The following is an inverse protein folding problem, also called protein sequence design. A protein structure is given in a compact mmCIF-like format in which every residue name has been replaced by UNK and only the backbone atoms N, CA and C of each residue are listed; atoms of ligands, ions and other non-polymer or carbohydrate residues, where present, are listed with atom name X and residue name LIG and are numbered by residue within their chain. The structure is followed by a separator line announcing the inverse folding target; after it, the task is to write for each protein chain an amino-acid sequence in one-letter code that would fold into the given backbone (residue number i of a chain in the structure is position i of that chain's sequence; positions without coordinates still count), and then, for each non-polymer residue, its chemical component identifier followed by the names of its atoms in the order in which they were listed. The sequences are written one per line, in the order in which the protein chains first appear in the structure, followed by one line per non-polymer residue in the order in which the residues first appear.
data_IF_040287192883
#
_entry.id   IF_040287192883
#
_cell.length_a   1.000
_cell.length_b   1.000
_cell.length_c   1.000
_cell.angle_alpha   90.00
_cell.angle_beta   90.00
_cell.angle_gamma   90.00
#
_symmetry.space_group_name_H-M   'P 1'
#
loop_
_entity.id
_entity.type
_entity.pdbx_description
1 polymer ?
#
# COMPACT_ATOMS: atom_id res chain seq x y z
N UNK A 1 -19.95 9.91 -5.63
CA UNK A 1 -18.84 10.40 -5.57
C UNK A 1 -17.66 9.79 -4.22
N UNK A 2 -16.91 9.41 -3.33
CA UNK A 2 -16.41 9.28 -2.48
C UNK A 2 -16.24 10.45 -2.06
N UNK A 3 -16.60 10.27 -0.55
CA UNK A 3 -16.25 11.57 0.77
C UNK A 3 -14.70 11.55 0.49
N UNK A 4 -14.55 12.89 0.65
CA UNK A 4 -13.13 12.98 1.36
C UNK A 4 -12.99 13.35 2.09
N UNK A 5 -12.31 12.38 3.39
CA UNK A 5 -12.07 12.56 4.93
C UNK A 5 -10.99 13.35 5.39
N UNK A 6 -10.84 14.59 6.35
CA UNK A 6 -9.93 15.15 7.36
C UNK A 6 -9.25 13.81 6.92
N UNK A 7 -7.74 14.35 7.84
CA UNK A 7 -6.76 13.57 8.65
C UNK A 7 -7.44 13.09 10.50
N UNK A 8 -7.87 13.96 10.80
CA UNK A 8 -8.41 13.47 11.87
C UNK A 8 -9.72 12.64 11.85
N UNK A 9 -10.69 12.92 10.97
CA UNK A 9 -11.59 12.18 10.96
C UNK A 9 -10.85 10.11 10.97
N UNK A 10 -9.82 10.16 9.52
CA UNK A 10 -9.55 8.99 9.06
C UNK A 10 -8.74 8.43 10.61
N UNK A 11 -7.78 9.44 11.41
CA UNK A 11 -7.28 8.89 12.13
C UNK A 11 -8.62 8.13 13.30
N UNK A 12 -9.32 8.68 13.53
CA UNK A 12 -10.78 8.43 14.28
C UNK A 12 -11.13 7.07 14.22
N UNK A 13 -11.12 7.05 12.93
CA UNK A 13 -12.01 5.63 12.17
C UNK A 13 -10.68 4.74 12.97
N UNK A 14 -9.48 4.50 12.15
CA UNK A 14 -8.77 3.77 12.27
C UNK A 14 -7.86 3.12 14.11
N UNK A 15 -8.24 4.67 14.87
CA UNK A 15 -8.78 4.35 16.22
C UNK A 15 -9.47 3.50 16.61
N UNK A 16 -10.86 3.73 16.26
CA UNK A 16 -12.27 2.77 16.73
C UNK A 16 -11.89 1.52 16.40
N UNK A 17 -11.38 1.16 15.10
CA UNK A 17 -11.31 -0.55 14.53
C UNK A 17 -10.33 -0.98 15.63
N UNK A 18 -9.04 -0.14 15.58
CA UNK A 18 -8.03 -1.39 16.58
C UNK A 18 -8.63 -0.92 18.16
N UNK A 19 -9.67 -0.16 18.81
CA UNK A 19 -10.16 -0.35 19.60
C UNK A 19 -11.11 -1.13 20.21
N UNK A 20 -11.89 -1.58 18.86
CA UNK A 20 -13.11 -2.88 18.67
C UNK A 20 -12.05 -4.31 18.69
N UNK A 21 -10.82 -4.15 18.62
CA UNK A 21 -10.13 -5.16 18.81
C UNK A 21 -9.82 -6.10 16.93
N UNK A 22 -10.56 -5.13 16.23
CA UNK A 22 -10.76 -5.58 15.08
C UNK A 22 -9.04 -5.17 14.00
N UNK A 23 -8.62 -5.79 13.18
CA UNK A 23 -7.79 -4.95 12.16
C UNK A 23 -7.38 -4.45 11.09
N UNK A 24 -6.69 -3.40 11.24
CA UNK A 24 -7.05 -2.07 10.32
C UNK A 24 -6.86 -3.28 8.69
N UNK A 25 -7.28 -2.76 7.25
CA UNK A 25 -7.58 -3.44 6.45
C UNK A 25 -7.00 -2.20 5.55
N UNK A 26 -5.85 -2.04 4.72
CA UNK A 26 -5.87 -1.19 3.54
C UNK A 26 -5.48 -1.99 2.48
N UNK A 27 -6.20 -1.52 1.77
CA UNK A 27 -7.00 -2.49 0.46
C UNK A 27 -5.99 -1.83 -1.22
N UNK A 28 -5.80 -2.23 -1.06
CA UNK A 28 -4.61 -1.89 -2.92
C UNK A 28 -5.62 -1.85 -4.09
N UNK A 29 -6.15 -0.93 -5.14
CA UNK A 29 -7.02 -1.30 -5.58
C UNK A 29 -6.78 0.19 -6.90
N UNK A 30 -6.28 -1.06 -8.50
CA UNK A 30 -6.23 -0.67 -9.61
C UNK A 30 -7.21 -0.23 -10.55
N UNK A 31 -8.58 -0.83 -9.63
CA UNK A 31 -9.65 -0.18 -10.83
C UNK A 31 -11.08 0.11 -9.53
N UNK A 32 -12.19 0.25 -10.81
CA UNK A 32 -13.46 0.37 -10.02
C UNK A 32 -14.13 -0.77 -9.05
N UNK A 33 -14.13 -1.86 -9.79
CA UNK A 33 -14.60 -2.69 -9.31
C UNK A 33 -13.67 -3.49 -8.11
N UNK A 34 -12.54 -3.53 -8.35
CA UNK A 34 -11.56 -3.63 -7.20
C UNK A 34 -11.85 -2.98 -5.74
N UNK A 35 -11.93 -1.87 -5.74
CA UNK A 35 -12.09 -0.62 -5.02
C UNK A 35 -13.39 -1.01 -4.04
N UNK A 36 -14.27 -0.86 -4.96
CA UNK A 36 -16.20 -1.50 -4.58
C UNK A 36 -15.92 -2.54 -4.29
N UNK A 37 -15.79 -3.92 -4.26
CA UNK A 37 -15.21 -4.91 -3.61
C UNK A 37 -15.13 -4.72 -2.43
N UNK A 38 -13.83 -4.39 -2.31
CA UNK A 38 -13.06 -3.87 -0.81
C UNK A 38 -13.13 -3.10 0.06
N UNK A 39 -14.54 -2.15 -0.24
CA UNK A 39 -14.96 -1.11 0.64
C UNK A 39 -16.44 -2.49 1.24
N UNK A 40 -16.92 -2.76 0.16
CA UNK A 40 -18.20 -4.02 0.56
C UNK A 40 -17.61 -4.82 1.56
N UNK A 41 -16.38 -5.30 1.41
CA UNK A 41 -15.79 -6.21 2.46
C UNK A 41 -14.82 -5.62 3.38
N UNK A 42 -15.53 -4.15 3.58
CA UNK A 42 -15.16 -3.61 5.32
C UNK A 42 -13.45 -3.30 5.15
N UNK A 43 -12.89 -2.71 3.99
CA UNK A 43 -11.85 -2.02 3.89
C UNK A 43 -11.99 -1.09 4.91
N UNK A 44 -10.65 -0.07 5.65
CA UNK A 44 -10.38 0.57 6.07
C UNK A 44 -10.06 1.45 5.52
N UNK A 45 -9.08 1.60 4.33
CA UNK A 45 -8.57 2.37 3.21
C UNK A 45 -8.28 1.80 2.20
N UNK A 46 -8.76 2.63 0.86
CA UNK A 46 -8.47 2.10 -0.32
C UNK A 46 -7.01 2.58 -1.11
N UNK A 47 -6.40 1.79 -0.94
CA UNK A 47 -4.71 2.47 -1.80
C UNK A 47 -5.22 2.45 -2.98
N UNK A 48 -4.55 3.35 -3.84
CA UNK A 48 -4.19 3.96 -4.81
C UNK A 48 -2.75 4.51 -5.70
N UNK A 49 -2.07 3.30 -6.60
CA UNK A 49 -0.99 3.55 -7.07
C UNK A 49 -0.68 3.02 -8.40
N UNK A 50 0.24 3.51 -9.09
CA UNK A 50 0.45 3.05 -10.62
C UNK A 50 0.98 1.52 -10.90
N UNK A 51 1.87 1.24 -9.60
CA UNK A 51 2.22 -0.47 -9.78
C UNK A 51 0.81 -1.18 -9.64
N UNK A 52 -0.66 -0.96 -9.35
CA UNK A 52 -1.74 -1.29 -9.35
C UNK A 52 -1.70 -2.25 -10.84
N UNK A 53 -1.73 -1.32 -11.75
CA UNK A 53 -1.82 -1.00 -13.46
C UNK A 53 -1.60 -2.23 -13.63
N UNK A 54 0.12 -2.47 -13.29
CA UNK A 54 0.98 -3.59 -13.84
C UNK A 54 0.37 -5.70 -13.51
N UNK A 55 -0.51 -5.46 -12.43
CA UNK A 55 -1.11 -6.32 -12.10
C UNK A 55 -2.52 -7.09 -12.41
N UNK A 56 -2.99 -5.67 -12.79
CA UNK A 56 -4.29 -5.71 -14.18
C UNK A 56 -3.76 -6.52 -15.32
N UNK A 57 -2.43 -5.89 -15.86
CA UNK A 57 -2.13 -6.69 -17.08
C UNK A 57 -1.95 -7.93 -16.92
N UNK A 58 -1.35 -8.68 -15.70
CA UNK A 58 -1.10 -9.73 -15.12
C UNK A 58 0.37 -9.99 -15.49
N UNK A 59 0.47 -8.57 -15.26
CA UNK A 59 2.42 -8.92 -14.63
C UNK A 59 2.74 -8.73 -13.32
N UNK A 60 4.08 -8.62 -13.07
CA UNK A 60 4.70 -8.92 -11.71
C UNK A 60 4.59 -7.21 -11.88
N UNK A 61 4.65 -7.19 -10.33
CA UNK A 61 4.24 -5.65 -9.79
C UNK A 61 5.85 -4.29 -10.07
N UNK A 62 5.87 -4.13 -10.77
CA UNK A 62 6.55 -3.23 -11.45
C UNK A 62 6.30 -1.09 -11.48
N UNK A 63 7.36 -0.56 -12.08
CA UNK A 63 7.27 0.82 -12.12
C UNK A 63 7.41 0.96 -13.72
N UNK A 64 6.54 0.94 -14.27
CA UNK A 64 6.31 1.74 -15.45
C UNK A 64 5.09 2.89 -15.93
N UNK A 65 5.80 3.55 -16.89
CA UNK A 65 4.53 4.94 -17.04
C UNK A 65 5.25 6.10 -16.37
N UNK A 66 4.37 6.98 -16.62
CA UNK A 66 4.55 8.32 -15.30
C UNK A 66 3.72 7.71 -14.41
N UNK A 67 4.62 7.50 -13.07
CA UNK A 67 3.55 7.02 -11.73
C UNK A 67 2.38 8.16 -11.48
N UNK A 68 2.98 9.28 -11.21
CA UNK A 68 1.96 10.56 -10.54
C UNK A 68 0.69 10.33 -11.75
N UNK A 69 1.34 10.36 -12.99
CA UNK A 69 0.01 10.89 -13.63
C UNK A 69 -1.33 9.33 -13.69
N UNK A 70 -0.64 8.81 -13.76
CA UNK A 70 -1.32 7.43 -13.61
C UNK A 70 -1.88 6.97 -12.78
N UNK A 71 -1.86 7.21 -11.11
CA UNK A 71 -2.16 7.12 -9.95
C UNK A 71 -3.42 8.12 -9.94
N UNK A 72 -3.36 9.33 -11.06
CA UNK A 72 -4.13 10.56 -10.79
C UNK A 72 -5.65 10.16 -11.78
N UNK A 73 -4.72 9.90 -12.90
CA UNK A 73 -6.08 8.84 -13.83
C UNK A 73 -7.12 7.45 -13.12
N UNK A 74 -6.42 7.05 -12.34
CA UNK A 74 -7.37 6.22 -11.72
C UNK A 74 -7.69 6.58 -10.83
N UNK A 75 -7.85 7.32 -9.73
CA UNK A 75 -8.39 7.87 -8.68
C UNK A 75 -9.71 8.65 -9.85
N UNK A 76 -10.07 8.72 -10.61
CA UNK A 76 -10.96 9.30 -11.28
C UNK A 76 -12.32 8.13 -11.74
N UNK A 77 -11.65 7.12 -11.94
CA UNK A 77 -12.16 5.91 -12.02
C UNK A 77 -13.15 5.55 -10.38
N UNK A 78 -11.96 5.55 -9.83
CA UNK A 78 -12.37 4.73 -8.56
C UNK A 78 -13.10 5.26 -7.43
N UNK A 79 -13.06 7.06 -7.29
CA UNK A 79 -14.04 7.94 -7.03
C UNK A 79 -15.48 7.51 -7.32
N UNK A 80 -15.96 7.43 -8.39
CA UNK A 80 -17.15 6.64 -8.80
C UNK A 80 -17.89 5.73 -7.83
N UNK A 81 -17.29 4.99 -7.45
CA UNK A 81 -17.47 3.87 -6.78
C UNK A 81 -17.65 3.66 -5.31
N UNK A 82 -16.75 4.30 -5.31
CA UNK A 82 -16.35 4.05 -3.05
C UNK A 82 -16.86 5.31 -3.08
N UNK A 83 -18.17 5.07 -1.71
CA UNK A 83 -18.83 6.08 -0.82
C UNK A 83 -18.13 6.85 0.35
N UNK A 84 -17.83 5.96 0.90
CA UNK A 84 -17.46 6.50 2.67
C UNK A 84 -15.92 5.95 2.80
N UNK A 85 -15.14 5.20 2.22
CA UNK A 85 -13.92 4.75 2.49
C UNK A 85 -12.78 5.28 2.17
N UNK A 86 -12.06 6.10 3.05
CA UNK A 86 -10.65 7.07 2.46
C UNK A 86 -10.07 6.58 1.32
N UNK A 87 -9.84 7.33 0.36
CA UNK A 87 -8.81 6.77 -0.50
C UNK A 87 -7.56 7.40 -0.33
N UNK A 88 -6.38 6.79 -0.52
CA UNK A 88 -5.01 7.36 -0.22
C UNK A 88 -4.34 6.96 -1.35
N UNK A 89 -3.73 8.11 -2.06
CA UNK A 89 -2.46 7.90 -3.19
C UNK A 89 -1.44 7.66 -3.13
N UNK A 90 -0.70 6.96 -3.95
CA UNK A 90 0.66 6.86 -4.25
C UNK A 90 1.68 8.07 -4.46
N UNK A 91 2.33 8.56 -3.95
CA UNK A 91 2.99 9.95 -4.90
C UNK A 91 4.71 9.11 -4.95
N UNK A 92 4.98 9.16 -5.81
CA UNK A 92 6.43 9.02 -6.80
C UNK A 92 7.08 10.36 -6.32
N UNK A 93 8.14 10.24 -5.35
CA UNK A 93 8.53 11.64 -4.89
C UNK A 93 9.61 12.12 -5.63
N UNK A 94 10.11 11.11 -6.82
CA UNK A 94 11.52 11.14 -7.30
C UNK A 94 11.09 11.31 -9.03
N UNK A 95 9.47 11.67 -9.21
CA UNK A 95 9.13 11.49 -10.71
C UNK A 95 8.35 12.56 -10.62
N UNK A 96 8.52 13.83 -11.28
CA UNK A 96 9.82 14.18 -12.10
C UNK A 96 10.96 14.53 -11.10
N UNK A 97 12.34 14.33 -11.30
CA UNK A 97 13.33 14.81 -10.16
C UNK A 97 13.75 15.58 -9.49
N UNK A 98 13.43 17.08 -10.29
CA UNK A 98 13.13 18.27 -9.94
C UNK A 98 11.64 18.88 -9.52
N UNK A 99 10.62 17.83 -9.34
CA UNK A 99 9.61 18.55 -9.12
C UNK A 99 9.30 18.81 -8.33
N UNK A 100 8.53 20.19 -7.67
CA UNK A 100 8.13 20.68 -6.37
C UNK A 100 7.25 19.94 -5.21
N UNK A 101 7.82 19.25 -4.45
CA UNK A 101 6.66 17.94 -3.84
C UNK A 101 5.69 18.57 -3.20
N UNK A 102 5.31 20.16 -2.47
CA UNK A 102 4.42 20.82 -2.16
C UNK A 102 3.39 21.01 -3.42
N UNK A 103 3.84 21.35 -4.15
CA UNK A 103 2.49 21.31 -5.63
C UNK A 103 2.33 19.59 -5.69
N UNK A 104 2.85 18.98 -6.08
CA UNK A 104 2.81 17.43 -5.85
C UNK A 104 1.62 17.20 -4.71
N UNK A 105 1.71 17.21 -3.75
CA UNK A 105 0.95 16.92 -3.05
C UNK A 105 -0.34 17.57 -2.64
N UNK A 106 -0.25 19.04 -3.41
CA UNK A 106 -1.20 19.93 -3.15
C UNK A 106 -2.23 19.07 -4.49
N UNK A 107 -1.87 19.07 -5.56
CA UNK A 107 -2.23 18.35 -6.59
C UNK A 107 -3.36 17.41 -6.38
N UNK A 108 -2.63 16.16 -5.99
CA UNK A 108 -3.26 14.69 -4.92
C UNK A 108 -4.43 15.10 -3.95
N UNK A 109 -4.28 16.36 -3.19
CA UNK A 109 -5.24 16.67 -2.09
C UNK A 109 -6.68 16.99 -3.25
N UNK A 110 -6.10 18.19 -3.83
CA UNK A 110 -6.90 18.91 -4.90
C UNK A 110 -7.84 17.95 -5.77
N UNK A 111 -7.74 17.01 -6.43
CA UNK A 111 -7.92 15.66 -6.89
C UNK A 111 -8.90 15.25 -6.54
N UNK A 112 -8.99 15.24 -4.90
CA UNK A 112 -10.32 14.62 -4.06
C UNK A 112 -9.33 13.22 -2.87
N UNK A 113 -8.08 13.41 -3.10
CA UNK A 113 -7.75 12.01 -2.23
C UNK A 113 -7.22 12.67 -0.83
N UNK A 114 -8.12 11.82 0.14
CA UNK A 114 -7.82 11.80 1.58
C UNK A 114 -6.40 11.84 2.74
N UNK A 115 -5.24 10.89 1.57
CA UNK A 115 -4.34 11.07 1.94
C UNK A 115 -2.83 10.57 1.16
N UNK A 116 -2.03 10.61 1.74
CA UNK A 116 -0.81 10.20 0.65
C UNK A 116 0.14 8.95 0.98
N UNK A 117 0.85 8.19 0.08
CA UNK A 117 1.87 7.58 0.48
C UNK A 117 2.96 7.13 -0.13
N UNK A 118 4.17 7.06 0.19
CA UNK A 118 5.58 7.31 -1.08
C UNK A 118 5.49 5.78 -1.09
N UNK A 119 4.65 6.15 -2.78
CA UNK A 119 4.87 4.70 -3.50
C UNK A 119 4.61 5.42 -4.92
N UNK A 120 5.06 4.46 -5.49
CA UNK A 120 6.75 3.90 -5.47
C UNK A 120 7.57 4.37 -5.20
N UNK A 121 8.11 3.11 -3.98
CA UNK A 121 9.65 4.01 -3.39
C UNK A 121 10.76 3.40 -3.95
N UNK A 122 11.69 4.31 -3.59
CA UNK A 122 13.18 3.41 -3.49
C UNK A 122 13.71 3.16 -1.78
N UNK A 123 12.70 3.02 -1.09
CA UNK A 123 13.26 2.37 0.26
C UNK A 123 13.47 0.85 -0.48
N UNK A 124 13.08 0.00 -1.13
CA UNK A 124 13.39 -1.47 -1.71
C UNK A 124 14.52 -1.88 -1.90
N UNK A 125 15.52 -0.97 -2.65
CA UNK A 125 16.44 -1.27 -3.31
C UNK A 125 17.44 -1.50 -2.05
N UNK A 126 18.37 -2.61 -1.44
CA UNK A 126 18.91 -2.87 -0.65
C UNK A 126 20.65 -2.83 -0.67
N UNK A 127 21.20 -2.47 -2.14
CA UNK A 127 22.39 -2.11 -2.62
C UNK A 127 22.73 -0.43 -1.98
N UNK A 128 23.33 -0.59 -0.84
CA UNK A 128 23.99 0.42 -0.11
C UNK A 128 24.57 1.69 -0.90
N UNK A 129 25.57 0.99 -1.63
CA UNK A 129 25.93 2.02 -3.14
C UNK A 129 25.06 2.86 -3.73
N UNK A 130 23.96 2.18 -4.43
CA UNK A 130 23.12 2.70 -5.13
C UNK A 130 22.13 3.93 -4.74
N UNK A 131 21.68 3.18 -2.91
CA UNK A 131 21.13 4.39 -1.94
C UNK A 131 21.84 5.61 -2.00
N UNK A 132 23.60 5.50 -1.66
CA UNK A 132 24.07 6.79 -1.80
C UNK A 132 24.32 7.78 -2.66
N UNK A 133 24.40 7.03 -4.06
CA UNK A 133 24.31 7.86 -5.39
C UNK A 133 22.79 8.39 -5.82
N UNK A 134 22.27 7.73 -5.32
CA UNK A 134 20.67 8.35 -5.69
C UNK A 134 20.53 9.64 -4.32
N UNK A 135 21.13 9.83 -3.35
CA UNK A 135 20.59 10.38 -2.11
C UNK A 135 22.01 11.98 -2.81
N UNK A 136 23.14 11.46 -3.29
CA UNK A 136 23.76 12.54 -4.00
C UNK A 136 23.04 13.18 -4.76
N UNK A 137 22.49 12.71 -5.47
CA UNK A 137 21.78 13.37 -6.64
C UNK A 137 20.43 13.60 -6.39
N UNK A 138 20.02 13.88 -4.89
CA UNK A 138 18.72 14.73 -4.68
C UNK A 138 17.54 13.62 -5.36
N UNK A 139 17.92 12.81 -5.63
CA UNK A 139 16.36 11.32 -5.97
C UNK A 139 16.09 10.32 -5.22
N UNK A 140 17.45 10.61 -3.57
CA UNK A 140 16.95 8.98 -2.63
C UNK A 140 16.04 9.42 -2.21
N UNK A 141 15.51 8.02 -0.77
CA UNK A 141 14.88 7.93 0.02
C UNK A 141 14.32 9.57 0.87
N UNK A 142 15.81 10.15 1.21
CA UNK A 142 15.25 11.36 1.89
C UNK A 142 14.03 12.39 1.57
N UNK A 143 14.48 11.97 -0.23
CA UNK A 143 13.09 12.84 -0.79
C UNK A 143 11.50 12.54 -0.49
N UNK A 144 11.56 11.23 -0.30
CA UNK A 144 10.41 10.63 0.34
C UNK A 144 10.00 11.07 1.66
N UNK A 145 11.16 11.23 2.20
CA UNK A 145 10.76 11.89 3.81
C UNK A 145 10.64 13.10 3.90
N UNK A 146 11.17 13.81 2.50
CA UNK A 146 10.13 15.06 3.14
C UNK A 146 9.13 15.74 2.30
N UNK A 147 8.40 14.51 1.30
CA UNK A 147 7.47 14.25 1.01
C UNK A 147 6.54 13.75 2.26
N UNK A 148 6.52 13.05 3.06
CA UNK A 148 5.85 12.90 4.28
C UNK A 148 5.09 14.20 5.17
N UNK A 149 7.03 14.67 5.45
CA UNK A 149 7.17 15.94 6.49
C UNK A 149 5.93 17.36 5.65
N UNK A 150 6.19 17.14 4.58
CA UNK A 150 5.43 18.35 3.54
C UNK A 150 3.57 18.06 3.67
N UNK A 151 3.61 16.86 3.58
CA UNK A 151 2.29 16.50 3.61
C UNK A 151 1.64 16.28 4.95
N UNK A 152 2.26 15.80 6.28
CA UNK A 152 1.83 16.60 7.57
C UNK A 152 1.77 17.74 8.22
N UNK A 153 2.49 18.92 7.28
CA UNK A 153 2.40 19.95 7.63
C UNK A 153 1.16 20.70 6.88
N UNK A 154 0.79 20.24 6.11
CA UNK A 154 -0.64 20.36 5.49
C UNK A 154 -1.42 19.86 5.71
N UNK A 155 -1.77 19.23 7.02
CA UNK A 155 -2.64 18.77 7.67
C UNK A 155 -3.26 16.94 6.86
N UNK A 156 -2.28 16.63 5.92
CA UNK A 156 -2.97 15.16 5.02
C UNK A 156 -3.02 14.36 5.84
N UNK A 157 -3.38 13.23 6.08
CA UNK A 157 -3.27 12.33 6.05
C UNK A 157 -2.32 11.22 5.34
N UNK A 158 -0.96 10.81 6.19
CA UNK A 158 0.35 10.02 5.56
C UNK A 158 0.20 8.78 6.15
N UNK A 159 0.89 7.81 5.11
CA UNK A 159 1.21 6.43 5.47
C UNK A 159 2.70 6.06 4.91
N UNK A 160 3.72 5.67 5.30
CA UNK A 160 4.95 5.86 4.67
C UNK A 160 5.08 3.98 4.47
N UNK A 161 5.37 3.40 3.40
CA UNK A 161 6.55 2.20 3.03
C UNK A 161 7.49 2.31 3.48
N UNK A 162 8.13 1.32 4.59
CA UNK A 162 9.52 1.35 5.20
C UNK A 162 10.06 0.16 5.16
N UNK A 163 11.25 -0.40 4.53
CA UNK A 163 11.78 -1.41 4.73
C UNK A 163 12.86 -1.56 6.09
N UNK A 164 13.54 -0.23 6.25
CA UNK A 164 14.55 -0.91 7.25
C UNK A 164 14.03 -0.15 8.88
N UNK A 165 14.63 -0.08 10.13
CA UNK A 165 14.26 0.55 11.02
C UNK A 165 14.73 1.69 11.45
N UNK A 166 15.90 2.17 9.83
CA UNK A 166 16.48 3.35 9.85
C UNK A 166 15.53 4.29 9.25
N UNK A 167 14.88 3.93 8.37
CA UNK A 167 14.14 4.58 7.35
C UNK A 167 12.95 4.81 8.29
N UNK A 168 12.65 3.87 8.87
CA UNK A 168 11.04 3.98 9.65
C UNK A 168 11.04 5.15 10.71
N UNK A 169 12.34 5.22 11.48
CA UNK A 169 12.72 6.59 12.53
C UNK A 169 12.47 7.55 11.52
N UNK A 170 13.04 8.22 10.40
CA UNK A 170 13.38 8.99 9.62
C UNK A 170 11.61 9.41 9.47
N UNK A 171 11.10 8.93 9.29
CA UNK A 171 9.74 8.58 8.76
C UNK A 171 9.12 9.45 9.97
N UNK A 172 8.91 8.25 11.49
CA UNK A 172 8.48 8.97 12.27
C UNK A 172 8.67 10.24 12.50
N UNK A 173 10.21 10.94 12.43
CA UNK A 173 10.28 12.30 12.56
C UNK A 173 9.81 13.15 11.90
N UNK A 174 9.62 12.72 10.46
CA UNK A 174 8.98 13.36 9.45
C UNK A 174 7.10 13.79 9.85
N UNK A 175 6.81 13.06 10.80
CA UNK A 175 5.33 13.07 11.05
C UNK A 175 4.22 12.10 10.63
N UNK A 176 4.71 10.86 9.92
CA UNK A 176 3.64 10.06 9.41
C UNK A 176 2.66 9.58 10.56
N UNK A 177 1.33 9.63 10.06
CA UNK A 177 0.38 8.26 10.86
C UNK A 177 0.32 7.51 10.70
N UNK A 178 0.55 6.90 9.91
CA UNK A 178 0.89 5.17 9.88
C UNK A 178 1.97 4.53 9.22
N UNK A 179 2.96 3.67 9.52
CA UNK A 179 4.05 3.47 9.62
C UNK A 179 3.18 1.76 9.15
N UNK A 180 3.90 1.32 7.41
CA UNK A 180 3.79 0.38 6.74
C UNK A 180 5.03 -0.55 7.15
N UNK A 181 5.36 -1.86 7.85
CA UNK A 181 6.52 -2.49 7.74
C UNK A 181 5.91 -2.99 6.49
N UNK A 182 7.48 -3.11 5.28
CA UNK A 182 7.50 -3.58 3.98
C UNK A 182 8.40 -4.74 4.04
N UNK A 183 7.76 -5.76 3.81
CA UNK A 183 8.68 -7.40 4.09
C UNK A 183 9.15 -7.62 2.47
N UNK A 184 9.29 -7.04 1.51
CA UNK A 184 9.38 -7.52 0.24
C UNK A 184 8.47 -7.49 -0.43
N UNK A 185 8.62 -7.76 -2.23
CA UNK A 185 7.11 -8.04 -2.77
C UNK A 185 6.57 -9.07 -2.43
N UNK A 186 5.05 -9.16 -2.83
CA UNK A 186 4.19 -10.19 -2.09
C UNK A 186 4.13 -11.63 -2.97
N UNK A 187 4.34 -12.54 -2.71
CA UNK A 187 4.49 -13.91 -2.90
C UNK A 187 2.72 -14.33 -3.79
N UNK A 188 3.37 -15.51 -3.73
CA UNK A 188 1.82 -16.36 -4.56
C UNK A 188 1.40 -15.96 -6.09
N UNK A 189 0.07 -16.43 -6.24
CA UNK A 189 -0.32 -16.33 -7.55
C UNK A 189 0.60 -16.45 -8.97
N UNK A 190 0.40 -16.12 -10.17
CA UNK A 190 0.84 -16.21 -11.82
C UNK A 190 2.04 -15.10 -11.41
N UNK A 191 2.27 -14.39 -10.79
CA UNK A 191 3.36 -13.47 -11.17
C UNK A 191 3.57 -13.10 -10.16
N UNK A 192 3.68 -13.37 -9.06
CA UNK A 192 4.63 -13.54 -7.44
C UNK A 192 5.91 -13.48 -7.15
N UNK A 193 6.66 -12.83 -5.86
CA UNK A 193 7.74 -12.95 -6.13
C UNK A 193 8.23 -14.05 -5.22
N UNK A 194 8.22 -15.47 -5.04
CA UNK A 194 8.36 -16.47 -4.65
C UNK A 194 9.51 -16.35 -4.45
N UNK A 195 10.26 -16.44 -5.51
CA UNK A 195 11.65 -16.78 -5.71
C UNK A 195 12.87 -15.76 -4.83
N UNK A 196 12.24 -14.49 -3.94
CA UNK A 196 12.99 -13.99 -3.08
C UNK A 196 12.57 -13.74 -1.56
N UNK A 197 10.98 -14.41 -1.18
CA UNK A 197 10.00 -13.89 -0.84
C UNK A 197 11.08 -14.68 0.63
N UNK A 198 11.49 -13.92 1.57
CA UNK A 198 11.51 -14.45 2.75
C UNK A 198 10.85 -15.41 3.64
N UNK A 199 11.67 -16.44 4.69
CA UNK A 199 10.45 -16.62 5.66
C UNK A 199 9.73 -16.00 6.38
N UNK A 200 8.80 -16.98 6.85
CA UNK A 200 7.46 -15.60 7.77
C UNK A 200 8.23 -15.57 8.97
N UNK A 201 8.83 -15.93 9.63
CA UNK A 201 9.34 -16.18 10.95
C UNK A 201 10.60 -14.99 11.33
N UNK A 202 11.21 -15.14 9.88
CA UNK A 202 12.13 -13.68 9.47
C UNK A 202 11.90 -12.54 9.17
N UNK A 203 10.31 -12.50 8.29
CA UNK A 203 9.44 -11.27 7.74
C UNK A 203 8.99 -10.71 9.43
N UNK A 204 8.10 -11.28 10.29
CA UNK A 204 7.48 -11.04 11.02
C UNK A 204 8.48 -10.28 12.27
N UNK A 205 9.70 -11.37 12.38
CA UNK A 205 11.46 -10.79 12.74
C UNK A 205 11.59 -8.93 12.30
N UNK A 206 11.37 -8.91 11.05
CA UNK A 206 11.84 -7.46 10.48
C UNK A 206 10.70 -6.40 10.80
N UNK A 207 9.27 -7.00 10.60
CA UNK A 207 7.97 -6.20 11.07
C UNK A 207 8.05 -5.84 13.24
N UNK A 208 8.85 -6.83 13.42
CA UNK A 208 8.60 -6.41 15.09
C UNK A 208 9.92 -5.02 15.38
N UNK A 209 11.22 -5.30 14.46
CA UNK A 209 11.87 -4.55 14.16
C UNK A 209 11.89 -3.04 13.50
N UNK A 210 11.07 -2.94 13.11
CA UNK A 210 10.23 -1.41 12.01
C UNK A 210 9.57 -1.01 13.23
N UNK A 211 8.39 -1.56 13.49
CA UNK A 211 7.35 -1.26 14.93
C UNK A 211 8.39 -0.53 16.23
N UNK A 212 8.84 -1.46 17.00
CA UNK A 212 10.15 -0.64 17.73
C UNK A 212 10.96 0.40 17.00
N UNK A 213 11.31 0.59 15.99
CA UNK A 213 11.62 1.82 15.60
C UNK A 213 10.98 3.04 15.68
N UNK A 214 9.73 2.66 15.37
CA UNK A 214 9.08 3.66 14.95
C UNK A 214 8.50 4.19 16.46
N UNK A 215 8.13 3.37 17.10
CA UNK A 215 7.10 3.26 18.44
C UNK A 215 8.44 4.40 19.71
N UNK A 216 9.68 3.83 19.52
CA UNK A 216 10.90 4.67 20.01
C UNK A 216 10.35 5.93 19.94
N UNK A 217 10.17 6.88 18.65
CA UNK A 217 10.00 8.47 18.45
C UNK A 217 8.80 8.88 18.33
N UNK A 218 7.41 8.27 18.09
CA UNK A 218 6.25 8.51 18.71
C UNK A 218 5.27 6.88 18.96
N UNK A 219 4.93 6.82 20.02
CA UNK A 219 4.12 5.71 20.26
C UNK A 219 3.15 5.60 19.82
N UNK A 220 2.13 6.44 18.99
CA UNK A 220 1.28 6.81 18.92
C UNK A 220 1.02 6.46 17.27
N UNK A 221 2.02 6.15 16.68
CA UNK A 221 2.18 6.01 15.14
C UNK A 221 1.36 4.34 15.08
N UNK A 222 0.17 4.24 14.25
CA UNK A 222 -0.11 3.11 13.90
C UNK A 222 0.79 2.28 12.86
N UNK A 223 0.77 1.35 13.04
CA UNK A 223 1.87 0.07 12.41
C UNK A 223 1.18 -0.90 11.64
N UNK A 224 1.46 -0.89 10.26
CA UNK A 224 0.60 -2.16 9.59
C UNK A 224 1.80 -2.66 9.13
N UNK A 225 1.80 -4.41 8.28
CA UNK A 225 2.64 -4.71 8.06
C UNK A 225 2.23 -5.01 6.14
N UNK A 226 2.98 -5.52 5.57
CA UNK A 226 2.93 -5.62 4.11
C UNK A 226 3.95 -6.27 3.42
N UNK A 227 3.60 -7.29 2.49
CA UNK A 227 4.37 -8.16 1.51
C UNK A 227 4.86 -9.32 2.12
N UNK A 228 5.85 -9.82 1.17
CA UNK A 228 6.77 -10.90 1.22
C UNK A 228 5.78 -12.21 1.32
N UNK A 229 6.11 -13.17 2.41
CA UNK A 229 5.25 -14.14 2.43
C UNK A 229 3.71 -14.01 2.82
N UNK A 230 3.54 -12.35 3.75
CA UNK A 230 2.20 -12.48 3.68
C UNK A 230 1.30 -12.20 2.48
N UNK A 231 0.18 -13.59 2.24
CA UNK A 231 -0.27 -13.87 0.99
C UNK A 231 -1.95 -13.82 1.19
N UNK A 232 -2.36 -14.64 1.97
CA UNK A 232 -3.45 -14.72 2.29
C UNK A 232 -3.75 -14.76 3.96
N UNK A 233 -4.84 -14.45 4.44
CA UNK A 233 -5.51 -14.05 5.52
C UNK A 233 -4.93 -14.81 6.53
N UNK A 234 -4.55 -16.13 6.52
CA UNK A 234 -4.14 -16.93 7.48
C UNK A 234 -2.46 -16.22 7.54
N UNK A 235 -1.81 -15.99 7.20
CA UNK A 235 -0.69 -15.16 6.61
C UNK A 235 -0.26 -14.23 7.97
N UNK A 236 -1.35 -13.31 8.03
CA UNK A 236 -1.80 -11.86 8.88
C UNK A 236 -1.72 -12.28 10.51
N UNK A 237 -2.30 -13.70 10.87
CA UNK A 237 -2.52 -14.01 12.18
C UNK A 237 -1.38 -14.51 12.82
N UNK A 238 -0.30 -15.04 11.85
CA UNK A 238 0.91 -15.29 12.51
C UNK A 238 1.47 -14.00 12.56
N UNK A 239 1.40 -12.89 12.12
CA UNK A 239 2.18 -10.89 12.11
C UNK A 239 1.58 -10.77 13.47
N UNK A 240 0.13 -11.03 13.42
CA UNK A 240 -0.69 -10.60 14.43
C UNK A 240 0.33 -11.24 15.83
N UNK A 241 0.34 -12.48 15.95
CA UNK A 241 0.65 -13.16 17.14
C UNK A 241 2.01 -13.03 17.92
N UNK A 242 2.55 -12.15 16.72
CA UNK A 242 4.52 -12.03 16.95
C UNK A 242 4.91 -11.18 16.79
N UNK A 243 3.78 -9.69 16.32
CA UNK A 243 3.97 -9.00 16.22
C UNK A 243 3.31 -7.64 17.40
N UNK A 244 3.64 -6.28 17.16
CA UNK A 244 2.83 -5.24 17.50
C UNK A 244 1.91 -4.72 16.17
N UNK A 245 1.66 -5.52 15.24
CA UNK A 245 1.46 -4.67 13.73
C UNK A 245 -0.15 -4.84 14.06
N UNK A 246 -1.20 -3.95 14.17
CA UNK A 246 -2.97 -3.48 14.15
C UNK A 246 -3.32 -3.67 12.96
N UNK A 247 -2.65 -3.98 11.64
CA UNK A 247 -3.55 -4.38 10.51
C UNK A 247 -2.42 -4.40 9.30
N UNK A 248 -2.70 -4.67 8.28
CA UNK A 248 -2.81 -5.21 7.12
C UNK A 248 -2.50 -4.02 5.71
N UNK A 249 -1.87 -4.11 4.89
CA UNK A 249 -1.82 -3.70 3.66
C UNK A 249 -1.53 -4.75 2.53
N UNK A 250 -3.00 -5.41 2.22
CA UNK A 250 -2.97 -5.65 1.02
C UNK A 250 -2.87 -5.19 -0.31
N UNK A 251 -1.93 -5.22 -1.42
CA UNK A 251 -1.78 -5.12 -2.69
C UNK A 251 -2.11 -6.28 -3.37
N UNK A 252 -1.01 -6.97 -4.17
CA UNK A 252 -1.55 -8.43 -4.74
C UNK A 252 -2.46 -9.30 -4.00
N UNK A 253 -2.39 -9.32 -3.00
CA UNK A 253 -3.26 -10.53 -1.99
C UNK A 253 -4.65 -9.75 -1.73
N UNK A 254 -5.35 -8.54 -2.70
CA UNK A 254 -6.01 -8.14 -2.39
C UNK A 254 -7.24 -8.09 -4.11
N UNK A 255 -6.36 -7.46 -4.72
CA UNK A 255 -6.64 -7.20 -6.05
C UNK A 255 -6.14 -8.51 -7.27
N UNK A 256 -4.82 -8.75 -7.10
CA UNK A 256 -4.91 -9.85 -8.04
C UNK A 256 -5.07 -11.17 -7.75
N UNK A 257 -4.47 -11.73 -6.48
CA UNK A 257 -4.65 -13.49 -6.55
C UNK A 257 -5.45 -13.88 -6.64
N UNK A 258 -7.17 -12.69 -5.93
CA UNK A 258 -8.34 -12.88 -5.92
C UNK A 258 -8.74 -13.23 -7.15
N UNK A 259 -8.36 -12.64 -8.14
CA UNK A 259 -9.02 -12.30 -9.25
C UNK A 259 -8.69 -13.24 -10.25
N UNK A 260 -7.20 -13.53 -10.22
CA UNK A 260 -6.57 -14.75 -11.01
C UNK A 260 -7.18 -16.15 -10.52
N UNK A 261 -7.43 -16.40 -8.99
CA UNK A 261 -7.95 -17.69 -8.66
C UNK A 261 -9.59 -17.61 -8.87
N UNK A 262 -10.87 -16.80 -8.98
CA UNK A 262 -11.93 -16.35 -9.45
C UNK A 262 -12.37 -16.70 -10.56
N UNK A 263 -11.16 -16.04 -11.57
CA UNK A 263 -11.78 -16.05 -12.73
C UNK A 263 -11.75 -17.64 -13.66
N UNK A 264 -10.26 -18.20 -12.95
CA UNK A 264 -9.93 -19.34 -13.28
C UNK A 264 -10.87 -20.34 -12.92
N UNK A 265 -11.32 -20.30 -11.43
CA UNK A 265 -12.33 -21.07 -11.10
C UNK A 265 -13.61 -21.33 -11.80
N UNK A 266 -14.39 -19.81 -12.06
CA UNK A 266 -15.53 -19.51 -13.36
C UNK A 266 -15.44 -20.10 -14.91
N UNK A 267 -14.22 -19.88 -15.01
CA UNK A 267 -13.77 -20.55 -16.97
C UNK A 267 -13.79 -21.60 -16.80
N UNK A 268 -13.20 -22.68 -15.67
CA UNK A 268 -13.32 -23.93 -15.50
C UNK A 268 -14.41 -24.60 -15.00
N UNK A 269 -15.46 -23.95 -14.51
CA UNK A 269 -17.23 -24.17 -13.94
C UNK A 269 -18.31 -24.25 -15.59
N UNK A 270 -17.71 -23.24 -16.01
CA UNK A 270 -18.54 -23.00 -17.37
C UNK A 270 -17.74 -24.43 -18.24
N UNK A 271 -16.40 -24.64 -18.44
CA UNK A 271 -16.35 -25.67 -19.38
C UNK A 271 -16.61 -27.01 -18.76
N UNK A 272 -16.51 -27.33 -17.67
CA UNK A 272 -16.99 -28.62 -16.67
C UNK A 272 -18.63 -28.92 -17.49
N UNK A 273 -19.42 -27.84 -18.06
CA UNK A 273 -20.63 -28.53 -18.35
C UNK A 273 -21.27 -28.92 -19.33
N UNK A 274 -21.43 -30.81 -19.71
CA UNK A 274 -21.32 -31.42 -21.04
C UNK A 274 -22.19 -30.69 -21.88
N UNK A 275 -22.56 -30.80 -23.24
CA UNK A 275 -23.39 -30.51 -23.79
C UNK A 275 -23.84 -32.12 -24.32
N UNK A 276 -25.28 -31.68 -25.05
CA UNK A 276 -25.74 -33.14 -25.35
C UNK A 276 -24.97 -33.76 -26.59
N UNK A 277 -25.22 -35.19 -26.40
CA UNK A 277 -24.65 -35.39 -27.66
C UNK A 277 -25.27 -35.41 -29.23
N UNK A 278 -24.52 -34.79 -29.69
CA UNK A 278 -25.80 -34.60 -30.89
C UNK A 278 -26.01 -36.63 -31.07
N UNK A 279 -27.17 -36.80 -31.55
CA UNK A 279 -27.39 -38.15 -32.15
C UNK A 279 -27.41 -38.22 -33.86
#
# INVERSE_FOLDING_TARGET
MAKKLTRKEILKRLNRTIKEGRPIVAAGSSAGIIAKCAELGGADLIMVYSSGRERLRGLQTNIVENSNEETLKMFQEIQNVVQDTPIVGGIHATEPPDSDLTKMVKRFVDTGFSGIINFPTFGFFDDKNWRKVREAQGIGFSREIELIRIAHNMDVFTMAYVFYPADARAMAEAGVDVMVAHVGGTAGGLVGFDSIAAPMKAAAALVQKIIKATKKVNPNIICLAHGGPIVFPEDTKYIYEHTDAVGFVGASSIERIPVEKAVQEAVEGFKGIALKKKK
#
